data_IF_461775115011
#
_entry.id   IF_461775115011
#
_cell.length_a   1.000
_cell.length_b   1.000
_cell.length_c   1.000
_cell.angle_alpha   90.00
_cell.angle_beta   90.00
_cell.angle_gamma   90.00
#
_symmetry.space_group_name_H-M   'P 1'
#
loop_
_entity.id
_entity.type
_entity.pdbx_description
1 polymer ?
#
# COMPACT_ATOMS: atom_id res chain seq x y z
N UNK A 1 -25.57 16.15 9.87
CA UNK A 1 -25.62 14.48 9.85
C UNK A 1 -24.47 13.84 9.38
N UNK A 2 -25.15 13.84 8.10
CA UNK A 2 -24.32 13.13 6.86
C UNK A 2 -23.09 13.58 6.72
N UNK A 3 -22.74 14.68 6.87
CA UNK A 3 -20.89 15.15 6.93
C UNK A 3 -20.09 14.49 8.17
N UNK A 4 -21.22 13.99 9.18
CA UNK A 4 -19.96 13.36 10.45
C UNK A 4 -20.14 12.08 9.82
N UNK A 5 -20.65 10.89 9.17
CA UNK A 5 -21.01 9.93 8.87
C UNK A 5 -19.44 9.67 7.62
N UNK A 6 -19.85 11.05 6.44
CA UNK A 6 -18.61 11.02 5.12
C UNK A 6 -17.71 11.53 6.09
N UNK A 7 -17.69 12.02 6.35
CA UNK A 7 -16.04 12.40 7.71
C UNK A 7 -15.67 11.25 7.93
N UNK A 8 -16.43 10.19 8.48
CA UNK A 8 -15.48 9.32 9.59
C UNK A 8 -15.29 8.25 8.46
N UNK A 9 -15.63 8.09 7.17
CA UNK A 9 -15.54 7.46 6.40
C UNK A 9 -14.18 8.04 5.48
N UNK A 10 -14.28 8.77 5.05
CA UNK A 10 -13.38 10.08 4.96
C UNK A 10 -11.88 10.20 5.69
N UNK A 11 -12.30 10.14 7.28
CA UNK A 11 -10.76 9.53 7.65
C UNK A 11 -10.05 8.25 6.83
N UNK A 12 -11.22 7.46 6.78
CA UNK A 12 -10.36 6.32 6.58
C UNK A 12 -9.89 6.66 5.40
N UNK A 13 -10.47 6.89 4.74
CA UNK A 13 -9.32 7.09 3.14
C UNK A 13 -8.38 8.04 3.61
N UNK A 14 -8.74 9.32 4.03
CA UNK A 14 -7.63 10.11 4.22
C UNK A 14 -5.82 9.54 4.84
N UNK A 15 -6.04 8.42 5.55
CA UNK A 15 -5.05 7.58 6.17
C UNK A 15 -4.10 7.31 5.26
N UNK A 16 -4.95 6.35 3.76
CA UNK A 16 -4.53 5.85 2.65
C UNK A 16 -4.09 7.08 1.74
N UNK A 17 -2.24 7.38 1.67
CA UNK A 17 -2.03 9.03 1.22
C UNK A 17 -1.94 8.58 -0.29
N UNK A 18 -1.53 7.39 -0.84
CA UNK A 18 -1.47 7.16 -2.23
C UNK A 18 -1.84 5.69 -2.08
N UNK A 19 -2.09 5.63 -3.63
CA UNK A 19 -2.52 4.43 -4.04
C UNK A 19 -1.58 3.96 -5.54
N UNK A 20 -1.20 3.08 -5.88
CA UNK A 20 -0.39 2.36 -6.33
C UNK A 20 -1.31 1.30 -7.56
N UNK A 21 -1.15 1.87 -8.66
CA UNK A 21 -1.84 0.60 -9.79
C UNK A 21 -0.71 -0.03 -10.32
N UNK A 22 -0.04 -1.23 -9.78
CA UNK A 22 0.74 -2.16 -10.53
C UNK A 22 0.13 -3.45 -11.29
N UNK A 23 -0.99 -3.31 -10.95
CA UNK A 23 -1.80 -4.74 -12.05
C UNK A 23 -1.18 -4.87 -13.11
N UNK A 24 -0.70 -5.81 -13.62
CA UNK A 24 0.18 -6.38 -14.53
C UNK A 24 1.39 -6.55 -15.01
N UNK A 25 1.99 -5.72 -13.71
CA UNK A 25 3.32 -5.46 -13.39
C UNK A 25 4.07 -6.60 -12.78
N UNK A 26 5.52 -7.18 -13.25
CA UNK A 26 6.18 -7.90 -12.41
C UNK A 26 7.19 -7.33 -11.91
N UNK A 27 7.78 -8.19 -11.19
CA UNK A 27 8.73 -7.88 -10.27
C UNK A 27 10.29 -7.61 -11.00
N UNK A 28 10.69 -6.75 -10.59
CA UNK A 28 10.73 -5.71 -9.41
C UNK A 28 9.66 -4.43 -9.35
N UNK A 29 9.28 -4.08 -10.71
CA UNK A 29 8.46 -3.15 -10.78
C UNK A 29 7.41 -2.53 -10.04
N UNK A 30 6.72 -3.51 -9.14
CA UNK A 30 5.68 -3.43 -8.28
C UNK A 30 6.63 -2.35 -7.04
N UNK A 31 7.52 -3.28 -6.62
CA UNK A 31 8.20 -2.63 -5.51
C UNK A 31 9.06 -0.96 -5.80
N UNK A 32 9.70 -1.15 -7.36
CA UNK A 32 10.61 0.10 -7.37
C UNK A 32 9.06 1.24 -6.64
N UNK A 33 7.85 0.99 -7.49
CA UNK A 33 6.79 2.07 -7.20
C UNK A 33 6.50 2.19 -5.87
N UNK A 34 6.57 1.15 -5.10
CA UNK A 34 6.54 1.32 -3.72
C UNK A 34 7.26 2.33 -2.97
N UNK A 35 8.80 1.84 -3.37
CA UNK A 35 10.06 2.67 -2.78
C UNK A 35 9.58 3.90 -3.01
N UNK A 36 9.02 4.50 -3.95
CA UNK A 36 9.04 5.58 -4.63
C UNK A 36 8.00 6.74 -3.89
N UNK A 37 6.88 5.91 -3.61
CA UNK A 37 5.60 6.39 -3.42
C UNK A 37 6.67 6.54 -1.51
N UNK A 38 6.82 5.49 -1.24
CA UNK A 38 7.45 5.35 0.51
C UNK A 38 8.01 6.78 0.75
N UNK A 39 9.15 7.12 -0.11
CA UNK A 39 9.72 8.00 -0.54
C UNK A 39 9.33 9.42 -0.23
N UNK A 40 7.94 9.48 -1.04
CA UNK A 40 7.39 10.83 -0.94
C UNK A 40 6.54 10.98 -0.38
N UNK A 41 6.41 10.02 0.75
CA UNK A 41 5.34 10.14 1.84
C UNK A 41 5.82 10.55 3.09
N UNK A 42 4.75 11.00 3.68
CA UNK A 42 5.54 11.51 5.53
C UNK A 42 4.86 10.27 6.32
N UNK A 43 6.12 10.30 7.26
CA UNK A 43 6.30 9.31 8.68
C UNK A 43 4.34 8.91 9.01
N UNK A 44 4.11 7.66 8.76
CA UNK A 44 3.34 7.26 9.46
C UNK A 44 1.96 7.58 8.03
N UNK A 45 1.97 7.88 7.39
CA UNK A 45 1.34 8.04 5.76
C UNK A 45 1.08 6.12 5.73
N UNK A 46 -0.09 6.13 4.86
CA UNK A 46 0.53 5.08 4.39
C UNK A 46 -0.68 4.72 2.99
N UNK A 47 0.30 3.86 1.94
CA UNK A 47 0.22 3.71 0.96
C UNK A 47 -0.56 1.94 0.48
N UNK A 48 -1.40 2.49 -0.47
CA UNK A 48 -1.90 0.61 -0.83
C UNK A 48 -1.34 0.72 -1.83
N UNK A 49 -1.15 -0.81 -2.72
CA UNK A 49 -0.72 -1.29 -3.90
C UNK A 49 -1.42 -2.29 -3.78
N UNK A 50 -1.79 -2.15 -5.49
CA UNK A 50 -2.36 -3.43 -5.80
C UNK A 50 -1.90 -4.02 -6.87
N UNK A 51 -1.23 -5.28 -6.88
CA UNK A 51 -0.46 -5.93 -7.53
C UNK A 51 -1.15 -7.52 -8.20
N UNK A 52 -0.64 -8.16 -9.20
CA UNK A 52 -1.08 -9.34 -9.90
C UNK A 52 0.08 -10.22 -9.77
N UNK A 53 1.22 -9.72 -9.49
CA UNK A 53 2.18 -10.74 -9.70
C UNK A 53 2.17 -11.19 -8.04
N UNK A 54 2.72 -12.56 -8.03
CA UNK A 54 2.61 -13.77 -7.04
C UNK A 54 4.06 -13.29 -6.34
N UNK A 55 4.59 -12.93 -7.04
CA UNK A 55 6.11 -12.38 -6.34
C UNK A 55 6.02 -11.16 -5.22
N UNK A 56 5.39 -10.56 -5.72
CA UNK A 56 5.31 -8.97 -4.85
C UNK A 56 4.89 -9.41 -3.49
N UNK A 57 4.49 -10.69 -3.07
CA UNK A 57 3.93 -10.13 -1.32
C UNK A 57 5.51 -10.81 -1.04
N UNK A 58 6.26 -11.36 -1.34
CA UNK A 58 7.34 -11.66 -0.81
C UNK A 58 8.19 -10.50 -0.63
N UNK A 59 8.01 -9.64 -1.78
CA UNK A 59 9.16 -8.97 -1.65
C UNK A 59 8.60 -7.40 -0.98
N UNK A 60 7.48 -7.47 -0.79
CA UNK A 60 6.67 -6.60 0.02
C UNK A 60 6.66 -6.84 1.51
N UNK A 61 6.80 -8.07 1.76
CA UNK A 61 7.03 -7.96 3.22
C UNK A 61 8.94 -7.96 3.32
N UNK A 62 9.87 -8.41 2.32
CA UNK A 62 10.89 -7.99 2.91
C UNK A 62 11.37 -6.61 3.06
N UNK A 63 10.42 -5.69 1.74
CA UNK A 63 11.13 -4.52 1.66
C UNK A 63 10.54 -3.67 3.15
N UNK A 64 9.53 -3.96 3.72
CA UNK A 64 8.92 -3.36 5.08
C UNK A 64 9.89 -3.85 6.37
N UNK A 65 10.67 -5.34 6.29
CA UNK A 65 11.26 -5.81 7.37
C UNK A 65 12.60 -5.05 7.16
N UNK A 66 13.04 -4.68 5.80
CA UNK A 66 14.46 -3.87 5.74
C UNK A 66 14.03 -2.75 6.27
N UNK A 67 13.25 -2.40 5.85
CA UNK A 67 13.14 -0.74 5.93
C UNK A 67 12.45 -0.21 7.26
N UNK A 68 11.76 -1.26 7.85
CA UNK A 68 11.56 -0.89 9.31
C UNK A 68 9.74 -0.31 8.69
N UNK A 69 9.45 -0.47 7.61
CA UNK A 69 7.87 -0.05 7.53
C UNK A 69 7.40 -1.16 7.93
N UNK A 70 5.59 -0.94 7.69
CA UNK A 70 5.07 -1.31 8.53
C UNK A 70 3.75 -2.00 7.64
N UNK A 71 3.38 -3.41 7.44
CA UNK A 71 2.60 -4.15 6.21
C UNK A 71 1.63 -3.75 7.23
N UNK A 72 0.54 -3.07 7.10
CA UNK A 72 -0.69 -3.04 7.84
C UNK A 72 -1.62 -4.35 7.80
N UNK A 73 -1.77 -4.75 5.88
CA UNK A 73 -2.76 -5.40 5.66
C UNK A 73 -2.36 -5.74 4.13
N UNK A 74 -2.52 -7.10 4.10
CA UNK A 74 -2.68 -7.82 3.16
C UNK A 74 -4.04 -8.74 2.88
N UNK A 75 -4.30 -8.56 1.74
CA UNK A 75 -5.74 -8.82 1.04
C UNK A 75 -5.54 -9.36 -0.48
N UNK A 76 -6.17 -10.60 -0.65
CA UNK A 76 -5.77 -11.38 -1.81
C UNK A 76 -7.18 -11.85 -2.25
N UNK A 77 -7.76 -11.42 -3.55
CA UNK A 77 -8.83 -11.79 -4.25
C UNK A 77 -8.49 -12.16 -5.54
N UNK A 78 -9.15 -13.30 -5.95
CA UNK A 78 -8.80 -14.05 -7.16
C UNK A 78 -7.47 -13.59 -7.56
N UNK A 79 -7.51 -12.45 -8.56
CA UNK A 79 -6.16 -12.11 -9.01
C UNK A 79 -5.42 -11.49 -9.15
N UNK A 80 -5.84 -10.38 -7.72
CA UNK A 80 -4.91 -9.19 -6.57
C UNK A 80 -4.99 -9.61 -6.03
N UNK A 81 -3.70 -8.66 -5.46
CA UNK A 81 -3.42 -8.54 -4.07
C UNK A 81 -3.10 -7.35 -3.32
N UNK A 82 -3.53 -7.01 -2.56
CA UNK A 82 -3.80 -5.47 -2.33
C UNK A 82 -3.01 -5.54 -0.90
N UNK A 83 -1.75 -4.28 -0.99
CA UNK A 83 -1.03 -4.27 0.53
C UNK A 83 -1.12 -2.85 0.97
N UNK A 84 -1.36 -2.69 2.15
CA UNK A 84 -1.37 -1.41 3.14
C UNK A 84 0.02 -1.18 3.46
N UNK A 85 0.81 -0.21 3.18
CA UNK A 85 2.08 -0.04 3.64
C UNK A 85 2.03 1.03 4.82
N UNK A 86 2.31 0.73 6.30
CA UNK A 86 2.24 1.74 6.24
C UNK A 86 4.11 3.06 6.38
N UNK A 87 4.35 4.01 6.41
CA UNK A 87 5.72 4.66 6.66
C UNK A 87 6.05 4.74 8.03
N UNK A 88 7.31 4.14 8.11
CA UNK A 88 7.87 4.74 9.37
C UNK A 88 7.95 6.12 9.92
#
# INVERSE_FOLDING_TARGET
MEKKLAKTILNVLDIIKMKIDAIGLICPEPIMLLHKAIHESNSGEIIELVATDPAVKKDVEKFCEFLNHKLISFEKSEDQFVFKVQKK
#
